data_IF_779047569512
#
_entry.id   IF_779047569512
#
_cell.length_a   1.000
_cell.length_b   1.000
_cell.length_c   1.000
_cell.angle_alpha   90.00
_cell.angle_beta   90.00
_cell.angle_gamma   90.00
#
_symmetry.space_group_name_H-M   'P 1'
#
loop_
_entity.id
_entity.type
_entity.pdbx_description
1 polymer ?
#
# COMPACT_ATOMS: atom_id res chain seq x y z
N UNK A 1 11.69 16.58 -13.05
CA UNK A 1 10.42 16.19 -11.84
C UNK A 1 10.77 17.00 -10.56
N UNK A 2 9.68 18.04 -10.62
CA UNK A 2 10.08 18.83 -8.94
C UNK A 2 9.39 18.11 -7.83
N UNK A 3 10.53 17.38 -7.17
CA UNK A 3 10.17 16.60 -6.10
C UNK A 3 9.25 17.44 -5.04
N UNK A 4 9.57 18.85 -4.99
CA UNK A 4 9.22 19.87 -3.76
C UNK A 4 7.68 20.51 -4.12
N UNK A 5 6.34 19.83 -2.99
CA UNK A 5 5.52 20.66 -3.32
C UNK A 5 5.61 21.93 -1.84
N UNK A 6 4.48 22.69 -1.77
CA UNK A 6 4.09 24.06 -0.87
C UNK A 6 3.44 23.54 -0.61
N UNK A 7 2.59 24.39 0.47
CA UNK A 7 1.59 24.26 1.73
C UNK A 7 1.47 25.31 2.01
N UNK A 8 0.80 26.37 1.51
CA UNK A 8 0.81 27.69 2.41
C UNK A 8 2.04 28.43 2.43
N UNK A 9 3.06 28.39 3.55
CA UNK A 9 4.40 28.64 3.83
C UNK A 9 5.19 28.01 3.53
N UNK A 10 4.91 26.67 3.56
CA UNK A 10 5.68 25.21 3.79
C UNK A 10 5.93 24.73 2.51
N UNK A 11 7.17 24.29 2.50
CA UNK A 11 7.69 23.42 0.89
C UNK A 11 7.98 22.09 2.16
N UNK A 12 7.78 20.96 1.36
CA UNK A 12 7.84 19.34 1.50
C UNK A 12 8.04 18.45 0.57
N UNK A 13 8.68 17.25 0.78
CA UNK A 13 9.19 16.50 -0.08
C UNK A 13 9.15 14.94 1.21
N UNK A 14 7.59 14.66 1.07
CA UNK A 14 7.29 13.35 1.92
C UNK A 14 7.48 12.33 1.62
N UNK A 15 8.29 11.45 1.46
CA UNK A 15 7.61 10.41 0.34
C UNK A 15 7.86 8.85 0.86
N UNK A 16 7.42 8.03 0.87
CA UNK A 16 7.14 6.63 1.94
C UNK A 16 7.20 5.41 1.02
N UNK A 17 7.66 4.44 1.19
CA UNK A 17 7.43 3.25 0.61
C UNK A 17 6.62 2.40 1.70
N UNK A 18 5.76 2.12 1.57
CA UNK A 18 4.55 1.09 2.22
C UNK A 18 4.11 -0.12 1.73
N UNK A 19 4.52 -0.84 2.81
CA UNK A 19 4.14 -2.55 2.14
C UNK A 19 2.91 -2.86 3.28
N UNK A 20 1.39 -3.55 3.24
CA UNK A 20 0.53 -4.09 3.56
C UNK A 20 0.29 -5.29 2.59
N UNK A 21 -1.07 -6.47 3.43
CA UNK A 21 -0.61 -7.15 2.91
C UNK A 21 -2.49 -7.68 3.38
N UNK A 22 -3.43 -9.07 3.03
CA UNK A 22 -4.05 -8.85 3.37
C UNK A 22 -3.91 -10.17 4.71
N UNK A 23 -5.22 -10.17 5.49
CA UNK A 23 -5.00 -10.95 6.40
C UNK A 23 -4.59 -12.32 6.39
N UNK A 24 -3.64 -12.83 6.91
CA UNK A 24 -2.91 -14.19 6.95
C UNK A 24 -1.93 -14.24 5.69
N UNK A 25 -1.64 -13.36 5.09
CA UNK A 25 -0.78 -12.83 3.82
C UNK A 25 -1.32 -13.91 2.91
N UNK A 26 -3.10 -13.96 2.84
CA UNK A 26 -4.10 -14.88 1.77
C UNK A 26 -3.66 -14.20 0.26
N UNK A 27 -3.47 -15.14 -0.83
CA UNK A 27 -3.50 -14.76 -1.86
C UNK A 27 -4.47 -14.11 -2.94
N UNK A 28 -5.44 -13.17 -2.26
CA UNK A 28 -6.68 -12.65 -2.81
C UNK A 28 -6.79 -11.65 -3.36
N UNK A 29 -5.40 -11.21 -4.32
CA UNK A 29 -5.13 -10.08 -5.07
C UNK A 29 -4.84 -10.78 -6.60
N UNK A 30 -5.80 -11.63 -7.08
CA UNK A 30 -5.36 -12.00 -8.58
C UNK A 30 -5.79 -11.43 -9.55
N UNK A 31 -5.24 -11.07 -10.86
CA UNK A 31 -5.87 -10.57 -12.09
C UNK A 31 -6.89 -9.48 -11.88
N UNK A 32 -8.16 -10.02 -12.73
CA UNK A 32 -9.28 -8.49 -11.90
C UNK A 32 -9.40 -7.94 -10.85
N UNK A 33 -9.45 -9.11 -10.00
CA UNK A 33 -9.41 -8.73 -8.20
C UNK A 33 -8.21 -7.93 -7.72
N UNK A 34 -7.55 -7.67 -8.59
CA UNK A 34 -5.84 -7.22 -8.21
C UNK A 34 -5.98 -5.83 -8.23
N UNK A 35 -6.37 -5.75 -9.96
CA UNK A 35 -6.81 -4.54 -10.83
C UNK A 35 -7.84 -3.88 -10.18
N UNK A 36 -8.84 -3.88 -9.63
CA UNK A 36 -9.79 -3.53 -8.89
C UNK A 36 -9.47 -2.67 -7.63
N UNK A 37 -9.10 -3.64 -6.65
CA UNK A 37 -8.75 -3.45 -5.54
C UNK A 37 -7.12 -1.88 -5.39
N UNK A 38 -6.48 -1.97 -6.75
CA UNK A 38 -5.30 -1.41 -6.82
C UNK A 38 -6.37 0.30 -7.20
N UNK A 39 -7.50 -0.09 -8.44
CA UNK A 39 -8.28 1.67 -8.52
C UNK A 39 -8.86 1.59 -7.27
N UNK A 40 -9.16 1.22 -6.43
CA UNK A 40 -9.84 1.67 -5.02
C UNK A 40 -9.01 2.12 -4.05
N UNK A 41 -7.54 1.13 -3.96
CA UNK A 41 -6.57 2.42 -3.25
C UNK A 41 -6.05 3.74 -4.20
N UNK A 42 -6.35 3.67 -5.50
CA UNK A 42 -5.69 5.21 -6.07
C UNK A 42 -7.23 5.91 -6.08
N UNK A 43 -7.90 5.78 -5.19
CA UNK A 43 -9.07 6.59 -5.58
C UNK A 43 -8.90 7.03 -4.09
N UNK A 44 -8.87 6.25 -3.02
CA UNK A 44 -8.82 6.48 -1.74
C UNK A 44 -7.47 7.69 -1.61
N UNK A 45 -6.93 7.52 -2.14
CA UNK A 45 -5.62 8.70 -2.06
C UNK A 45 -5.80 9.77 -2.82
N UNK A 46 -6.05 9.34 -3.43
CA UNK A 46 -6.70 10.98 -4.37
C UNK A 46 -7.67 11.60 -3.44
N UNK A 47 -8.73 11.32 -2.68
CA UNK A 47 -9.49 11.64 -1.80
C UNK A 47 -8.84 12.12 -0.55
N UNK A 48 -8.00 11.69 -0.15
CA UNK A 48 -6.98 11.92 0.94
C UNK A 48 -5.47 13.22 0.79
N UNK A 49 -5.85 13.68 -0.84
CA UNK A 49 -4.64 14.18 -1.37
C UNK A 49 -3.40 13.92 -1.20
N UNK A 50 -3.66 12.59 -1.09
CA UNK A 50 -1.94 11.58 -1.30
C UNK A 50 -1.24 11.28 -2.87
N UNK A 51 -0.34 11.97 -3.09
CA UNK A 51 0.10 11.26 -4.60
C UNK A 51 0.54 10.26 -4.65
N UNK A 52 0.09 9.46 -5.36
CA UNK A 52 0.85 8.17 -6.14
C UNK A 52 1.60 7.58 -6.67
N UNK A 53 2.66 7.59 -6.27
CA UNK A 53 4.09 7.43 -7.36
C UNK A 53 4.17 6.40 -8.03
N UNK A 54 4.01 5.62 -7.64
CA UNK A 54 4.20 3.98 -7.88
C UNK A 54 2.92 3.12 -6.81
N UNK A 55 2.24 2.03 -7.39
CA UNK A 55 1.70 1.09 -6.49
C UNK A 55 1.93 -0.26 -7.92
N UNK A 56 2.38 -1.36 -6.89
CA UNK A 56 2.25 -2.62 -7.28
C UNK A 56 0.93 -3.51 -6.48
N UNK A 57 0.12 -4.16 -7.09
CA UNK A 57 -0.75 -5.06 -6.57
C UNK A 57 0.36 -6.74 -6.37
N UNK A 58 0.57 -7.36 -5.36
CA UNK A 58 0.88 -8.52 -5.83
C UNK A 58 -0.36 -9.38 -5.50
N UNK A 59 -0.25 -10.83 -5.02
CA UNK A 59 -1.63 -11.42 -5.00
C UNK A 59 -1.82 -11.45 -3.40
N UNK A 60 -0.64 -11.63 -2.65
CA UNK A 60 -0.78 -11.41 -1.10
C UNK A 60 -0.44 -10.20 -0.71
N UNK A 61 -0.07 -9.36 -1.10
CA UNK A 61 0.64 -8.25 -0.59
C UNK A 61 0.39 -6.73 -1.56
N UNK A 62 0.80 -5.61 -1.40
CA UNK A 62 0.83 -4.59 -1.94
C UNK A 62 2.37 -3.62 -1.83
N UNK A 63 2.45 -3.01 -2.68
CA UNK A 63 3.49 -1.92 -2.34
C UNK A 63 3.14 -0.59 -2.70
N UNK A 64 3.29 0.47 -2.29
CA UNK A 64 2.63 1.21 -2.49
C UNK A 64 3.87 2.38 -2.39
N UNK A 65 4.30 3.23 -3.54
CA UNK A 65 5.39 4.64 -3.21
C UNK A 65 4.27 5.82 -3.40
N UNK A 66 4.55 6.89 -2.09
CA UNK A 66 3.06 7.36 -1.84
C UNK A 66 4.14 8.70 -1.86
N UNK A 67 3.46 10.08 -1.71
CA UNK A 67 3.75 11.55 -1.29
C UNK A 67 2.56 11.80 -0.23
N UNK A 68 2.83 11.69 1.42
CA UNK A 68 1.75 12.37 2.12
C UNK A 68 1.88 14.20 2.52
N UNK A 69 1.22 14.46 2.66
CA UNK A 69 1.76 15.69 2.95
C UNK A 69 1.58 15.66 4.58
N UNK A 70 2.61 16.66 5.07
CA UNK A 70 3.06 16.76 6.71
C UNK A 70 2.23 16.83 7.57
N UNK A 71 0.79 17.54 7.11
CA UNK A 71 -0.52 17.53 8.23
C UNK A 71 -0.67 16.23 8.24
N UNK A 72 -0.89 15.62 7.73
CA UNK A 72 -1.45 13.82 7.89
C UNK A 72 -0.18 13.04 8.43
N UNK A 73 -0.59 12.40 9.62
CA UNK A 73 0.45 11.19 9.92
C UNK A 73 0.45 9.88 9.03
N UNK A 74 1.49 9.37 8.58
CA UNK A 74 1.55 8.00 8.03
C UNK A 74 0.42 7.12 8.75
N UNK A 75 0.36 6.84 9.85
CA UNK A 75 -0.50 6.22 10.55
C UNK A 75 -1.64 6.27 10.51
N UNK A 76 -1.75 7.68 10.72
CA UNK A 76 -3.78 7.87 10.00
C UNK A 76 -3.90 7.69 8.53
N UNK A 77 -3.54 7.95 7.72
CA UNK A 77 -3.68 7.69 6.26
C UNK A 77 -3.65 6.20 6.21
N UNK A 78 -2.67 5.06 6.81
CA UNK A 78 -2.59 3.87 6.38
C UNK A 78 -3.67 3.31 7.23
N UNK A 79 -4.17 3.83 8.26
CA UNK A 79 -5.59 3.36 9.39
C UNK A 79 -6.83 4.21 8.41
N UNK A 80 -6.79 4.75 7.15
CA UNK A 80 -7.73 5.35 6.65
C UNK A 80 -7.68 4.44 5.48
N UNK A 81 -6.88 4.26 4.51
CA UNK A 81 -6.60 3.39 3.23
C UNK A 81 -7.23 2.26 3.58
N UNK A 82 -6.83 1.43 4.58
CA UNK A 82 -7.06 0.00 5.29
C UNK A 82 -8.56 -0.38 5.24
N UNK A 83 -9.05 1.07 6.32
CA UNK A 83 -10.45 0.76 6.88
C UNK A 83 -11.56 0.91 5.27
N UNK A 84 -11.38 1.85 5.05
CA UNK A 84 -12.03 2.50 3.46
C UNK A 84 -11.58 1.40 2.25
N UNK A 85 -10.95 1.02 2.36
CA UNK A 85 -11.28 0.11 1.44
C UNK A 85 -11.52 -1.25 1.42
N UNK A 86 -11.23 -1.92 3.08
CA UNK A 86 -11.92 -2.67 3.44
C UNK A 86 -13.51 -3.13 3.12
N UNK A 87 -14.09 -1.96 3.69
CA UNK A 87 -15.64 -1.67 3.46
C UNK A 87 -15.94 -1.95 2.00
N UNK A 88 -15.20 -1.17 1.02
CA UNK A 88 -15.35 -0.84 -0.60
C UNK A 88 -14.88 -2.43 -1.08
N UNK A 89 -14.09 -3.11 -0.56
CA UNK A 89 -13.53 -4.75 -0.60
C UNK A 89 -15.28 -5.43 -0.60
N UNK A 90 -15.71 -5.33 0.85
CA UNK A 90 -16.73 -5.91 0.92
C UNK A 90 -18.05 -6.03 0.41
N UNK A 91 -18.30 -4.52 -0.54
CA UNK A 91 -19.23 -4.22 -0.43
C UNK A 91 -19.19 -4.91 -2.16
N UNK A 92 -17.84 -5.20 -2.57
CA UNK A 92 -17.86 -5.47 -4.31
C UNK A 92 -17.75 -6.64 -4.09
N UNK A 93 -17.24 -7.43 -3.10
CA UNK A 93 -17.20 -9.13 -3.22
C UNK A 93 -17.90 -9.55 -1.76
N UNK A 94 -19.52 -9.60 -1.34
CA UNK A 94 -19.52 -9.53 -0.23
C UNK A 94 -19.30 -11.08 0.30
N UNK A 95 -19.19 -12.46 0.03
CA UNK A 95 -18.94 -13.67 0.28
C UNK A 95 -17.19 -13.45 0.84
N UNK A 96 -16.60 -12.69 0.92
CA UNK A 96 -15.80 -12.30 1.67
C UNK A 96 -15.70 -12.31 3.35
N UNK A 97 -16.81 -11.79 3.41
CA UNK A 97 -17.29 -10.98 4.55
C UNK A 97 -17.22 -12.10 5.90
N UNK A 98 -17.30 -13.57 5.14
CA UNK A 98 -17.61 -14.99 5.95
C UNK A 98 -16.01 -15.71 6.04
N UNK A 99 -14.98 -14.90 5.09
CA UNK A 99 -13.84 -15.65 4.93
C UNK A 99 -13.00 -14.75 6.45
N UNK A 100 -12.91 -13.33 6.03
CA UNK A 100 -12.40 -12.33 7.06
C UNK A 100 -13.51 -11.84 8.47
N UNK A 101 -12.96 -12.28 9.40
CA UNK A 101 -13.91 -12.02 10.32
C UNK A 101 -13.59 -10.46 10.93
N UNK A 102 -14.85 -9.65 11.45
CA UNK A 102 -14.81 -8.78 11.76
C UNK A 102 -14.07 -7.40 10.35
N UNK A 103 -14.83 -7.61 9.33
CA UNK A 103 -14.51 -6.92 8.51
C UNK A 103 -13.44 -6.46 7.72
N UNK A 104 -12.35 -7.39 8.64
CA UNK A 104 -10.93 -6.59 8.90
C UNK A 104 -10.40 -7.72 7.00
N UNK A 105 -9.95 -6.93 6.20
CA UNK A 105 -9.47 -7.61 4.65
C UNK A 105 -8.18 -7.88 5.57
N UNK A 106 -7.20 -6.75 5.98
CA UNK A 106 -5.90 -6.52 5.73
C UNK A 106 -5.30 -6.92 7.42
N UNK A 107 -3.92 -7.59 7.23
CA UNK A 107 -3.36 -7.71 8.69
C UNK A 107 -3.18 -6.34 9.43
N UNK A 108 -3.21 -6.52 10.26
CA UNK A 108 -3.02 -5.60 11.12
C UNK A 108 -1.09 -5.30 10.83
N UNK A 109 -0.84 -4.00 11.15
CA UNK A 109 0.40 -3.04 10.41
C UNK A 109 0.64 -3.08 9.01
N UNK A 110 1.36 -2.76 9.38
CA UNK A 110 1.93 -2.55 8.14
C UNK A 110 3.82 -1.96 7.83
N UNK A 111 4.37 -2.39 7.15
CA UNK A 111 5.84 -1.71 6.75
C UNK A 111 5.73 -0.42 5.99
N UNK A 112 6.63 0.66 6.88
CA UNK A 112 6.87 2.00 6.42
C UNK A 112 8.60 2.27 6.39
N UNK A 113 8.67 3.00 5.44
CA UNK A 113 10.40 3.47 5.14
C UNK A 113 10.46 4.59 4.09
N UNK A 114 11.36 5.75 4.87
CA UNK A 114 10.83 7.13 4.28
C UNK A 114 12.23 6.52 2.97
N UNK A 115 12.01 7.46 1.36
CA UNK A 115 12.63 7.74 0.84
C UNK A 115 12.85 8.85 0.15
N UNK A 116 14.56 9.02 -0.24
CA UNK A 116 15.24 10.05 -0.45
C UNK A 116 14.42 10.74 -1.85
N UNK A 117 15.15 11.69 -2.51
CA UNK A 117 14.50 12.58 -3.56
C UNK A 117 14.61 11.64 -4.53
N UNK A 118 15.86 10.28 -4.66
CA UNK A 118 15.67 9.79 -6.12
C UNK A 118 14.60 8.99 -6.42
N UNK A 119 13.37 9.29 -6.91
CA UNK A 119 12.21 8.28 -7.01
C UNK A 119 12.50 7.24 -7.78
N UNK A 120 13.00 7.50 -9.02
CA UNK A 120 13.02 6.57 -10.02
C UNK A 120 14.11 5.58 -9.47
N UNK A 121 14.66 5.44 -9.11
CA UNK A 121 15.70 4.75 -8.21
C UNK A 121 14.31 3.10 -7.01
N UNK A 122 14.16 4.41 -6.81
CA UNK A 122 12.67 3.44 -5.67
C UNK A 122 11.95 2.67 -6.76
N UNK A 123 11.34 3.10 -7.49
CA UNK A 123 10.52 2.54 -8.18
C UNK A 123 11.21 1.20 -9.13
N UNK A 124 12.35 1.48 -9.37
CA UNK A 124 12.96 0.25 -9.88
C UNK A 124 13.36 -0.70 -9.46
N UNK A 125 13.85 -0.25 -7.63
CA UNK A 125 14.04 -1.44 -6.83
C UNK A 125 12.49 -1.94 -6.84
N UNK A 126 11.55 -1.42 -6.15
CA UNK A 126 10.03 -2.00 -5.94
C UNK A 126 9.73 -2.95 -7.56
N UNK A 127 9.76 -2.42 -8.54
CA UNK A 127 9.99 -3.17 -9.37
C UNK A 127 10.46 -4.77 -9.93
N UNK A 128 11.89 -4.10 -9.14
CA UNK A 128 12.91 -5.60 -9.22
C UNK A 128 12.31 -6.85 -8.19
N UNK A 129 12.07 -6.27 -6.94
CA UNK A 129 11.60 -6.98 -6.04
C UNK A 129 10.15 -7.48 -6.42
N UNK A 130 9.18 -7.19 -7.34
CA UNK A 130 8.38 -7.68 -7.92
C UNK A 130 8.77 -9.34 -8.57
N UNK A 131 9.32 -8.48 -9.56
CA UNK A 131 10.23 -9.53 -10.55
C UNK A 131 10.77 -10.97 -9.79
N UNK A 132 11.63 -10.96 -8.46
CA UNK A 132 11.93 -11.30 -7.75
C UNK A 132 10.83 -12.63 -7.46
N UNK A 133 9.47 -11.81 -6.80
CA UNK A 133 8.23 -12.70 -6.31
C UNK A 133 7.78 -13.15 -7.84
N UNK A 134 7.79 -12.86 -8.48
CA UNK A 134 7.17 -13.52 -10.25
C UNK A 134 8.34 -14.88 -10.01
N UNK A 135 9.22 -14.77 -10.23
CA UNK A 135 9.91 -16.04 -10.38
C UNK A 135 10.02 -17.03 -9.22
N UNK A 136 9.16 -17.15 -8.71
CA UNK A 136 9.07 -17.72 -7.31
C UNK A 136 9.92 -17.77 -6.01
N UNK A 137 10.47 -16.66 -5.80
CA UNK A 137 11.47 -16.55 -4.76
C UNK A 137 10.42 -15.22 -3.94
N UNK A 138 10.48 -16.10 -3.05
CA UNK A 138 9.22 -15.37 -1.74
C UNK A 138 10.05 -14.22 -1.34
N UNK A 139 8.85 -13.11 -1.49
CA UNK A 139 9.75 -11.82 -0.73
C UNK A 139 9.68 -11.85 0.74
N UNK A 140 10.66 -12.00 1.19
CA UNK A 140 11.04 -12.05 2.79
C UNK A 140 11.06 -11.07 3.08
N UNK A 141 9.78 -10.13 3.23
CA UNK A 141 10.55 -8.61 3.68
C UNK A 141 11.10 -9.54 5.37
N UNK A 142 12.33 -9.56 5.69
CA UNK A 142 12.90 -10.27 6.54
C UNK A 142 13.26 -9.25 7.83
N UNK A 143 12.30 -8.99 7.98
CA UNK A 143 12.01 -7.76 9.33
C UNK A 143 12.02 -8.74 10.28
N UNK A 144 13.00 -8.55 11.94
CA UNK A 144 12.74 -9.32 12.43
C UNK A 144 11.06 -9.54 13.30
N UNK A 145 10.35 -8.07 13.42
CA UNK A 145 8.75 -7.71 13.42
C UNK A 145 8.12 -7.44 12.29
N UNK A 146 8.42 -8.30 11.72
CA UNK A 146 7.09 -8.38 10.30
C UNK A 146 5.79 -8.04 10.30
N UNK A 147 5.22 -7.42 10.37
CA UNK A 147 3.74 -6.74 10.32
C UNK A 147 2.49 -8.49 9.79
N UNK A 148 3.59 -8.91 8.86
CA UNK A 148 2.78 -9.80 7.90
C UNK A 148 2.57 -11.55 9.08
N UNK A 149 3.47 -11.22 9.90
CA UNK A 149 3.53 -12.56 10.45
C UNK A 149 2.35 -12.59 11.71
N UNK A 150 1.47 -13.56 11.66
CA UNK A 150 0.38 -13.69 12.71
C UNK A 150 0.49 -14.99 13.74
#
# INVERSE_FOLDING_TARGET
>A
MNDIHSLAHSKWNCKYHIVFAPKYRRKAMFGEKGREIGAILRELCKWKGVNIIEVEICPDHVHMLVEIPPKMSVSSFVGYLKGKSSLIIYEQWGNLKFKYRNREFWCKGYYVDTVGKNTQKIKEYIENQLKEDKLGEQLRIDYPDSPFKE
#
